data_IF_803518265869
#
_entry.id   IF_803518265869
#
_cell.length_a   1.000
_cell.length_b   1.000
_cell.length_c   1.000
_cell.angle_alpha   90.00
_cell.angle_beta   90.00
_cell.angle_gamma   90.00
#
_symmetry.space_group_name_H-M   'P 1'
#
loop_
_entity.id
_entity.type
_entity.pdbx_description
1 polymer ?
#
# COMPACT_ATOMS: atom_id res chain seq x y z
N UNK A 1 -62.77 18.46 7.48
CA UNK A 1 -61.91 18.85 6.15
C UNK A 1 -61.32 20.11 6.46
N UNK A 2 -60.60 20.74 6.95
CA UNK A 2 -58.52 20.07 6.60
C UNK A 2 -58.28 21.11 7.66
N UNK A 3 -56.80 19.55 8.21
CA UNK A 3 -55.62 19.92 8.13
C UNK A 3 -54.73 20.73 9.11
N UNK A 4 -53.71 20.02 9.86
CA UNK A 4 -53.01 20.61 10.76
C UNK A 4 -52.28 22.13 10.36
N UNK A 5 -51.52 22.93 10.59
CA UNK A 5 -50.47 23.24 10.68
C UNK A 5 -49.70 23.33 12.22
N UNK A 6 -48.74 22.36 12.65
CA UNK A 6 -47.99 22.47 13.83
C UNK A 6 -46.88 23.39 13.69
N UNK A 7 -46.71 24.84 14.47
CA UNK A 7 -45.34 25.42 14.30
C UNK A 7 -44.62 24.85 15.24
N UNK A 8 -43.89 24.05 14.14
CA UNK A 8 -42.67 23.79 14.11
C UNK A 8 -41.32 24.55 14.69
N UNK A 9 -40.96 24.99 15.90
CA UNK A 9 -39.96 25.54 16.48
C UNK A 9 -38.79 25.26 15.50
N UNK A 10 -37.89 26.73 15.10
CA UNK A 10 -36.70 26.78 14.38
C UNK A 10 -35.55 26.29 15.37
N UNK A 11 -35.22 24.97 15.09
CA UNK A 11 -34.01 24.32 15.97
C UNK A 11 -33.11 25.40 15.52
N UNK A 12 -32.57 26.21 16.75
CA UNK A 12 -31.27 26.90 16.84
C UNK A 12 -30.32 25.76 16.95
N UNK A 13 -29.12 25.49 15.52
CA UNK A 13 -28.10 24.17 15.78
C UNK A 13 -27.93 23.52 17.11
N UNK A 14 -28.05 22.84 17.52
CA UNK A 14 -27.62 22.25 19.18
C UNK A 14 -26.09 22.45 19.35
N UNK A 15 -25.44 22.32 20.43
CA UNK A 15 -24.32 22.01 20.35
C UNK A 15 -23.48 21.14 19.88
N UNK A 16 -24.06 20.00 19.88
CA UNK A 16 -23.68 18.77 19.83
C UNK A 16 -23.26 19.12 18.26
N UNK A 17 -24.46 19.74 16.94
CA UNK A 17 -24.52 19.67 15.85
C UNK A 17 -23.33 21.29 15.38
N UNK A 18 -23.17 22.03 16.37
CA UNK A 18 -22.01 22.73 16.16
C UNK A 18 -20.60 22.17 16.41
N UNK A 19 -20.41 21.08 17.52
CA UNK A 19 -19.35 20.72 17.38
C UNK A 19 -19.14 19.47 16.15
N UNK A 20 -20.23 18.96 15.75
CA UNK A 20 -20.00 18.24 14.70
C UNK A 20 -19.50 18.86 13.14
N UNK A 21 -20.56 20.17 13.36
CA UNK A 21 -20.16 20.45 12.35
C UNK A 21 -18.74 21.09 12.13
N UNK A 22 -18.08 21.65 13.50
CA UNK A 22 -16.56 22.33 13.95
C UNK A 22 -15.66 20.61 13.25
N UNK A 23 -16.41 19.40 13.58
CA UNK A 23 -15.39 18.50 13.59
C UNK A 23 -15.52 18.23 11.80
N UNK A 24 -16.67 18.46 11.03
CA UNK A 24 -16.47 18.32 9.88
C UNK A 24 -16.01 20.14 8.63
N UNK A 25 -15.85 20.78 9.44
CA UNK A 25 -14.91 21.52 8.99
C UNK A 25 -13.56 21.89 9.29
N UNK A 26 -13.16 21.51 10.88
CA UNK A 26 -11.62 21.68 10.87
C UNK A 26 -11.10 20.34 10.60
N UNK A 27 -11.87 19.34 10.69
CA UNK A 27 -11.24 17.79 10.93
C UNK A 27 -10.65 17.21 11.35
N UNK A 28 -11.22 16.32 12.56
CA UNK A 28 -10.46 15.37 12.95
C UNK A 28 -9.26 15.05 12.50
N UNK A 29 -7.89 15.56 12.94
CA UNK A 29 -6.89 15.46 12.60
C UNK A 29 -6.18 14.12 13.20
N UNK A 30 -6.30 12.78 12.65
CA UNK A 30 -5.28 11.99 13.36
C UNK A 30 -3.68 12.05 13.07
N UNK A 31 -3.14 11.69 13.95
CA UNK A 31 -1.89 12.07 14.51
C UNK A 31 -1.24 13.14 15.85
N UNK A 32 -1.50 13.07 16.43
CA UNK A 32 -1.37 13.20 17.66
C UNK A 32 -0.78 11.47 18.41
N UNK A 33 -1.75 10.41 18.31
CA UNK A 33 -1.63 9.03 18.38
C UNK A 33 -2.06 7.91 17.83
N UNK A 34 -2.85 8.54 16.72
CA UNK A 34 -3.81 7.27 15.95
C UNK A 34 -3.47 7.22 14.35
N UNK A 35 -3.33 6.15 13.68
CA UNK A 35 -3.06 6.28 12.01
C UNK A 35 -4.01 6.84 11.61
N UNK A 36 -4.06 7.41 10.75
CA UNK A 36 -5.20 7.97 9.87
C UNK A 36 -5.59 7.38 9.14
N UNK A 37 -7.00 6.86 9.31
CA UNK A 37 -7.81 5.93 8.34
C UNK A 37 -8.40 5.98 6.82
N UNK A 38 -8.25 7.53 6.65
CA UNK A 38 -8.49 7.39 5.49
C UNK A 38 -7.46 6.64 4.17
N UNK A 39 -8.21 6.15 3.19
CA UNK A 39 -7.33 5.47 2.00
C UNK A 39 -6.64 5.95 1.07
N UNK A 40 -5.49 5.95 0.38
CA UNK A 40 -4.64 6.61 -0.48
C UNK A 40 -5.58 6.22 -1.67
N UNK A 41 -5.37 7.20 -2.56
CA UNK A 41 -5.73 7.24 -3.62
C UNK A 41 -5.36 6.76 -5.11
N UNK A 42 -6.74 5.97 -5.38
CA UNK A 42 -6.52 4.60 -6.09
C UNK A 42 -5.39 4.60 -7.21
N UNK A 43 -4.49 3.80 -7.88
CA UNK A 43 -3.49 3.72 -8.66
C UNK A 43 -3.71 4.47 -10.30
N UNK A 44 -4.70 3.89 -10.94
CA UNK A 44 -5.40 4.37 -12.25
C UNK A 44 -5.91 5.64 -12.20
N UNK A 45 -6.61 6.01 -11.10
CA UNK A 45 -6.95 7.61 -10.56
C UNK A 45 -5.87 8.82 -10.99
N UNK A 46 -5.31 8.17 -10.54
CA UNK A 46 -3.62 8.89 -10.01
C UNK A 46 -2.93 8.92 -11.26
N UNK A 47 -3.00 8.15 -12.04
CA UNK A 47 -2.12 7.53 -13.04
C UNK A 47 -3.09 9.02 -14.15
N UNK A 48 -4.22 8.66 -14.24
CA UNK A 48 -5.26 9.73 -15.12
C UNK A 48 -5.20 10.87 -15.08
N UNK A 49 -5.05 11.45 -13.37
CA UNK A 49 -4.96 13.07 -13.04
C UNK A 49 -3.18 13.24 -13.67
N UNK A 50 -2.23 12.71 -13.61
CA UNK A 50 -1.27 13.04 -13.76
C UNK A 50 -1.41 13.40 -15.70
N UNK A 51 -1.99 12.24 -15.88
CA UNK A 51 -1.95 12.46 -17.71
C UNK A 51 -2.45 13.85 -18.01
N UNK A 52 -3.92 14.06 -17.29
CA UNK A 52 -4.75 15.52 -17.48
C UNK A 52 -3.83 16.47 -17.06
N UNK A 53 -2.76 16.69 -16.10
CA UNK A 53 -2.23 17.71 -16.10
C UNK A 53 -1.22 17.95 -16.99
N UNK A 54 -0.79 17.07 -17.59
CA UNK A 54 0.42 16.98 -18.58
C UNK A 54 -0.29 17.58 -19.64
N UNK A 55 -1.37 17.09 -20.40
CA UNK A 55 -1.97 17.25 -21.55
C UNK A 55 -2.57 18.64 -21.59
N UNK A 56 -2.93 19.32 -19.76
CA UNK A 56 -3.40 20.13 -19.78
C UNK A 56 -2.22 21.67 -20.00
N UNK A 57 -1.32 21.29 -19.58
CA UNK A 57 -0.38 22.02 -20.29
C UNK A 57 0.26 21.92 -21.37
N UNK A 58 0.36 20.79 -21.82
CA UNK A 58 0.91 20.76 -23.07
C UNK A 58 -0.33 21.11 -24.12
N UNK A 59 -1.07 21.04 -24.14
CA UNK A 59 -1.86 21.60 -24.96
C UNK A 59 -2.51 22.94 -24.69
N UNK A 60 -2.12 23.82 -23.72
CA UNK A 60 -1.83 25.21 -23.45
C UNK A 60 -1.12 26.13 -23.99
N UNK A 61 -0.06 25.21 -24.38
CA UNK A 61 1.16 25.78 -24.19
C UNK A 61 1.79 25.73 -25.51
N UNK A 62 1.53 24.41 -26.20
CA UNK A 62 2.02 24.38 -27.62
C UNK A 62 1.40 25.28 -28.12
N UNK A 63 2.42 25.48 -29.55
CA UNK A 63 2.04 26.22 -30.56
C UNK A 63 1.67 27.85 -30.55
N UNK A 64 2.28 28.31 -29.07
CA UNK A 64 2.50 29.79 -28.29
C UNK A 64 3.57 30.28 -28.11
N UNK A 65 3.31 31.58 -27.78
CA UNK A 65 4.83 32.10 -27.53
C UNK A 65 5.68 31.25 -26.61
N UNK A 66 5.10 30.57 -25.75
CA UNK A 66 5.43 30.17 -24.48
C UNK A 66 5.97 28.52 -24.48
N UNK A 67 5.52 27.86 -25.80
CA UNK A 67 6.31 26.98 -26.07
C UNK A 67 7.67 26.27 -25.42
N UNK A 68 8.61 27.36 -25.68
CA UNK A 68 10.29 27.26 -25.22
C UNK A 68 10.17 26.71 -23.68
N UNK A 69 9.15 27.50 -23.08
CA UNK A 69 9.08 27.20 -21.76
C UNK A 69 8.43 25.90 -21.39
N UNK A 70 8.10 25.32 -22.03
CA UNK A 70 7.22 24.11 -21.94
C UNK A 70 8.01 22.63 -20.98
N UNK A 71 9.08 22.93 -21.80
CA UNK A 71 10.01 21.40 -21.31
C UNK A 71 10.49 21.60 -20.05
N UNK A 72 10.95 23.19 -19.26
CA UNK A 72 11.19 23.28 -18.44
C UNK A 72 10.12 22.83 -17.29
N UNK A 73 8.78 23.79 -17.71
CA UNK A 73 7.60 23.42 -16.88
C UNK A 73 7.11 21.78 -16.70
N UNK A 74 7.21 20.69 -17.54
CA UNK A 74 6.52 19.31 -17.62
C UNK A 74 7.88 19.36 -16.34
N UNK A 75 9.08 19.35 -16.65
CA UNK A 75 10.35 18.67 -16.19
C UNK A 75 9.84 19.22 -14.46
N UNK A 76 9.37 20.56 -14.24
CA UNK A 76 8.94 21.07 -12.85
C UNK A 76 8.47 20.07 -11.80
N UNK A 77 7.28 19.99 -12.46
CA UNK A 77 6.14 19.18 -12.25
C UNK A 77 6.55 17.95 -11.86
N UNK A 78 7.09 17.33 -12.61
CA UNK A 78 7.33 15.39 -12.74
C UNK A 78 8.40 16.08 -11.69
N UNK A 79 9.23 16.98 -11.07
CA UNK A 79 10.11 17.10 -9.70
C UNK A 79 9.23 17.85 -8.41
N UNK A 80 7.87 17.95 -8.76
CA UNK A 80 7.35 18.34 -7.12
C UNK A 80 7.15 16.85 -6.95
N UNK A 81 6.69 15.99 -7.64
CA UNK A 81 6.31 14.48 -6.97
C UNK A 81 7.66 13.93 -6.08
N UNK A 82 8.90 13.92 -7.21
CA UNK A 82 10.13 13.39 -6.65
C UNK A 82 10.69 13.93 -5.05
N UNK A 83 10.04 15.21 -5.09
CA UNK A 83 10.76 15.82 -4.24
C UNK A 83 9.64 15.45 -2.88
N UNK A 84 8.25 15.32 -2.94
CA UNK A 84 7.57 14.91 -2.48
C UNK A 84 8.02 13.57 -1.79
N UNK A 85 8.05 12.87 -2.83
CA UNK A 85 8.95 11.20 -2.37
C UNK A 85 10.12 11.17 -1.55
N UNK A 86 11.33 12.13 -2.02
CA UNK A 86 12.54 12.05 -0.97
C UNK A 86 12.03 12.65 0.46
N UNK A 87 11.08 13.53 0.50
CA UNK A 87 10.62 14.30 1.97
C UNK A 87 10.20 12.82 2.68
N UNK A 88 9.64 12.14 2.18
CA UNK A 88 8.74 11.03 2.84
C UNK A 88 9.74 10.08 3.02
N UNK A 89 10.77 9.66 2.31
CA UNK A 89 12.03 8.86 2.45
C UNK A 89 12.91 9.19 3.61
N UNK A 90 12.86 11.06 3.88
CA UNK A 90 13.59 11.23 4.94
C UNK A 90 12.96 10.99 6.50
N UNK A 91 11.84 10.59 6.34
CA UNK A 91 10.89 10.58 7.73
C UNK A 91 10.63 9.49 8.05
N UNK A 92 10.44 8.19 6.63
CA UNK A 92 10.87 6.92 7.13
C UNK A 92 12.06 6.92 7.29
N UNK A 93 13.04 7.10 7.25
CA UNK A 93 14.72 6.69 7.90
C UNK A 93 14.22 7.40 9.11
N UNK A 94 14.36 8.39 9.70
CA UNK A 94 14.03 8.82 10.89
C UNK A 94 13.38 7.67 11.71
N UNK A 95 11.92 7.30 11.38
CA UNK A 95 11.20 6.49 12.18
C UNK A 95 11.75 5.34 12.16
N UNK A 96 12.38 4.31 11.08
CA UNK A 96 13.16 3.47 11.49
C UNK A 96 13.91 3.76 12.21
N UNK A 97 14.98 4.26 12.63
CA UNK A 97 15.81 4.91 13.44
C UNK A 97 15.60 4.55 15.27
N UNK A 98 13.90 5.39 15.04
CA UNK A 98 13.17 5.42 16.44
C UNK A 98 12.72 3.90 16.58
N UNK A 99 11.99 3.10 15.43
CA UNK A 99 11.85 1.91 15.71
C UNK A 99 12.93 0.83 16.17
N UNK A 100 14.36 0.77 15.45
CA UNK A 100 15.33 0.03 16.38
C UNK A 100 15.78 0.66 17.28
N UNK A 101 15.61 1.87 18.02
CA UNK A 101 16.10 2.37 19.24
C UNK A 101 15.28 1.98 19.93
N UNK A 102 13.81 2.16 19.86
CA UNK A 102 12.73 1.36 20.72
C UNK A 102 12.50 -0.13 20.95
N UNK A 103 13.19 -1.12 19.93
CA UNK A 103 13.35 -2.14 20.20
C UNK A 103 14.55 -2.90 21.04
N UNK A 104 15.70 -1.84 20.94
CA UNK A 104 16.72 -1.69 21.96
C UNK A 104 16.30 -1.53 23.40
N UNK A 105 15.83 -0.53 23.67
CA UNK A 105 15.34 -0.15 24.51
C UNK A 105 14.00 -0.80 25.21
N UNK A 106 13.49 -1.88 24.41
CA UNK A 106 12.39 -2.58 25.29
C UNK A 106 13.08 -3.65 26.62
N UNK A 107 11.83 -3.24 27.67
CA UNK A 107 11.72 -3.57 29.23
C UNK A 107 10.68 -4.75 29.66
N UNK A 108 10.28 -4.96 28.14
CA UNK A 108 9.19 -6.07 28.07
C UNK A 108 7.43 -4.68 29.10
N UNK A 109 7.61 -3.81 29.29
CA UNK A 109 6.52 -2.47 29.52
C UNK A 109 5.04 -2.57 28.54
N UNK A 110 4.08 -2.48 29.23
CA UNK A 110 3.13 -2.65 28.04
C UNK A 110 3.37 -1.27 27.32
N UNK A 111 3.76 -0.24 27.91
CA UNK A 111 4.03 1.13 27.36
C UNK A 111 4.82 1.25 26.07
N UNK A 112 6.17 0.65 26.49
CA UNK A 112 7.00 0.53 25.03
C UNK A 112 6.63 -0.45 24.22
N UNK A 113 6.04 -1.52 24.47
CA UNK A 113 5.50 -2.15 23.25
C UNK A 113 4.29 -1.60 22.61
N UNK A 114 3.53 -0.74 23.12
CA UNK A 114 2.53 0.15 22.82
C UNK A 114 3.23 1.15 21.95
N UNK A 115 4.29 2.31 21.86
CA UNK A 115 5.28 2.96 21.94
C UNK A 115 5.94 2.63 20.35
N UNK A 116 6.56 1.19 20.47
CA UNK A 116 6.66 0.21 19.28
C UNK A 116 5.51 0.31 18.01
N UNK A 117 4.24 -0.51 18.31
CA UNK A 117 3.06 -0.91 17.72
C UNK A 117 2.76 0.67 17.09
N UNK A 118 2.87 1.83 17.51
CA UNK A 118 2.81 3.22 17.46
C UNK A 118 3.37 3.13 15.93
N UNK A 119 4.91 3.10 16.46
CA UNK A 119 5.92 3.87 15.25
C UNK A 119 6.06 2.58 14.06
N UNK A 120 5.55 1.56 14.27
CA UNK A 120 5.27 0.42 13.06
C UNK A 120 4.27 0.90 12.07
N UNK A 121 3.07 1.14 12.88
CA UNK A 121 1.85 1.76 11.92
C UNK A 121 2.10 3.26 11.38
N UNK A 122 2.91 4.24 11.72
CA UNK A 122 3.51 5.23 11.06
C UNK A 122 4.49 4.97 9.63
N UNK A 123 5.33 4.04 9.88
CA UNK A 123 6.45 3.24 9.31
C UNK A 123 5.95 3.09 7.94
N UNK A 124 4.35 2.03 8.32
CA UNK A 124 3.78 1.62 6.95
C UNK A 124 3.02 2.31 6.33
N UNK A 125 2.26 3.74 7.29
CA UNK A 125 1.57 5.01 6.70
C UNK A 125 2.81 5.59 5.85
N UNK A 126 4.20 6.09 6.33
CA UNK A 126 5.23 6.60 5.59
C UNK A 126 5.21 5.71 4.37
N UNK A 127 5.87 4.94 4.30
CA UNK A 127 6.10 3.41 2.94
C UNK A 127 4.64 4.07 1.86
N UNK A 128 3.90 3.66 2.24
CA UNK A 128 2.36 3.91 1.68
C UNK A 128 2.47 5.12 0.60
N UNK A 129 2.42 5.90 1.66
CA UNK A 129 2.59 7.77 1.01
C UNK A 129 4.00 7.61 0.02
N UNK A 130 4.99 6.88 0.56
CA UNK A 130 6.38 7.33 -0.30
C UNK A 130 5.96 6.38 -1.30
N UNK A 131 5.34 5.51 -1.87
CA UNK A 131 5.47 4.48 -3.09
C UNK A 131 3.79 5.35 -3.70
N UNK A 132 3.37 5.84 -3.27
CA UNK A 132 2.21 6.71 -3.92
C UNK A 132 2.86 7.78 -4.89
N UNK A 133 3.51 8.96 -4.27
CA UNK A 133 4.43 9.92 -4.37
C UNK A 133 5.57 9.09 -5.48
N UNK A 134 6.15 8.02 -5.48
CA UNK A 134 6.83 7.54 -6.55
C UNK A 134 5.92 7.10 -7.86
N UNK A 135 4.44 6.50 -7.40
CA UNK A 135 4.19 6.57 -8.37
C UNK A 135 3.48 7.76 -9.40
N UNK A 136 3.15 8.53 -8.75
CA UNK A 136 2.87 10.19 -9.64
C UNK A 136 4.17 10.40 -10.33
N UNK A 137 5.33 10.21 -9.69
CA UNK A 137 6.49 10.95 -10.17
C UNK A 137 7.29 9.87 -11.65
N UNK A 138 6.91 8.30 -11.20
CA UNK A 138 6.93 7.66 -12.67
C UNK A 138 6.19 7.77 -13.99
N UNK A 139 4.50 7.97 -13.59
CA UNK A 139 3.60 8.56 -14.58
C UNK A 139 4.17 9.86 -15.15
N UNK A 140 4.58 10.94 -13.98
CA UNK A 140 5.17 11.84 -15.00
C UNK A 140 6.00 12.24 -15.80
N UNK A 141 7.01 10.54 -15.14
CA UNK A 141 8.53 10.63 -16.17
C UNK A 141 7.92 10.09 -17.09
N UNK A 142 6.87 8.72 -17.46
CA UNK A 142 6.99 8.71 -18.83
C UNK A 142 6.27 9.62 -19.70
N UNK A 143 5.78 10.77 -19.20
CA UNK A 143 4.34 11.87 -19.88
C UNK A 143 5.63 12.69 -20.55
N UNK A 144 6.38 13.15 -19.84
CA UNK A 144 7.87 14.34 -19.89
C UNK A 144 8.18 13.27 -20.88
N UNK A 145 8.82 11.92 -20.82
CA UNK A 145 9.67 11.51 -22.07
C UNK A 145 9.08 11.55 -23.39
N UNK A 146 7.51 11.05 -23.30
CA UNK A 146 6.67 11.26 -24.40
C UNK A 146 6.73 12.45 -25.26
N UNK A 147 6.33 13.41 -24.36
CA UNK A 147 6.21 14.68 -25.03
C UNK A 147 7.55 15.39 -25.16
N UNK A 148 8.76 15.14 -24.57
CA UNK A 148 10.24 15.70 -24.89
C UNK A 148 10.85 14.73 -25.49
N UNK A 149 10.67 13.60 -26.03
CA UNK A 149 11.64 12.13 -26.42
C UNK A 149 13.06 12.30 -25.83
N UNK A 150 12.84 12.87 -24.40
CA UNK A 150 14.08 12.84 -23.40
C UNK A 150 13.63 12.30 -22.14
N UNK A 151 14.64 11.44 -21.54
CA UNK A 151 14.41 10.87 -20.28
C UNK A 151 14.20 11.68 -19.32
N UNK A 152 13.53 12.13 -18.40
CA UNK A 152 13.42 12.77 -17.10
C UNK A 152 13.90 12.69 -16.43
N UNK A 153 15.35 13.51 -15.77
CA UNK A 153 16.06 12.80 -14.25
C UNK A 153 16.42 13.89 -13.34
N UNK A 154 16.24 13.68 -12.72
CA UNK A 154 16.56 14.98 -11.45
C UNK A 154 18.19 15.72 -11.90
N UNK A 155 17.82 16.86 -11.67
CA UNK A 155 19.14 17.46 -11.60
C UNK A 155 20.42 17.37 -10.14
N UNK A 156 19.76 16.73 -9.14
CA UNK A 156 20.53 16.35 -8.07
C UNK A 156 19.76 15.18 -7.51
N UNK A 157 20.36 14.27 -6.74
CA UNK A 157 20.28 13.33 -6.40
C UNK A 157 19.85 12.00 -7.13
N UNK A 158 19.72 10.86 -6.55
CA UNK A 158 19.32 9.60 -7.41
C UNK A 158 17.91 9.33 -7.87
N UNK A 159 17.22 8.77 -8.83
CA UNK A 159 16.16 8.45 -9.11
C UNK A 159 16.09 6.63 -8.46
N UNK A 160 15.81 6.32 -7.25
CA UNK A 160 15.64 5.39 -6.82
C UNK A 160 13.53 5.22 -6.52
N UNK A 161 13.90 4.06 -6.99
CA UNK A 161 12.05 3.16 -7.07
C UNK A 161 12.20 2.41 -6.16
N UNK A 162 11.56 2.98 -5.39
CA UNK A 162 11.44 1.54 -4.03
C UNK A 162 10.28 0.46 -3.72
N UNK A 163 8.89 1.21 -4.69
CA UNK A 163 7.86 0.42 -4.53
C UNK A 163 8.56 -0.50 -5.97
N UNK A 164 8.70 -0.56 -7.03
CA UNK A 164 9.45 -1.56 -7.80
C UNK A 164 10.00 -2.50 -7.60
N UNK A 165 11.66 -2.17 -6.21
CA UNK A 165 12.10 -3.16 -5.76
C UNK A 165 11.28 -3.67 -4.97
N UNK A 166 10.39 -3.70 -4.10
CA UNK A 166 9.77 -4.53 -3.43
C UNK A 166 8.65 -5.40 -4.17
N UNK A 167 7.60 -4.73 -5.49
CA UNK A 167 7.35 -5.54 -6.27
C UNK A 167 7.96 -6.54 -6.87
N UNK A 168 9.35 -6.45 -7.12
CA UNK A 168 9.57 -7.62 -7.96
C UNK A 168 10.81 -8.19 -7.05
N UNK A 169 10.98 -7.84 -5.22
CA UNK A 169 11.53 -9.18 -4.65
C UNK A 169 10.00 -10.13 -4.06
N UNK A 170 8.96 -9.73 -3.71
CA UNK A 170 7.39 -9.92 -3.73
C UNK A 170 7.44 -11.17 -4.68
N UNK A 171 7.42 -10.84 -6.23
CA UNK A 171 7.40 -11.54 -7.21
C UNK A 171 8.55 -12.75 -7.45
N UNK A 172 9.84 -12.68 -6.98
CA UNK A 172 11.02 -13.24 -6.79
C UNK A 172 10.66 -14.67 -5.85
N UNK A 173 9.93 -14.14 -4.89
CA UNK A 173 9.68 -15.18 -4.05
C UNK A 173 8.65 -15.50 -3.99
N UNK A 174 7.91 -15.55 -4.61
CA UNK A 174 6.32 -15.79 -4.84
C UNK A 174 7.12 -17.27 -6.21
N UNK A 175 7.64 -16.75 -7.16
CA UNK A 175 8.40 -17.70 -8.28
C UNK A 175 9.18 -18.68 -7.06
N UNK A 176 10.06 -18.21 -6.77
CA UNK A 176 10.75 -19.55 -5.70
C UNK A 176 9.81 -20.29 -4.74
N UNK A 177 8.59 -19.89 -4.50
CA UNK A 177 7.44 -20.39 -3.70
C UNK A 177 6.73 -21.74 -4.94
N UNK A 178 6.37 -21.07 -6.08
CA UNK A 178 5.74 -22.31 -6.74
C UNK A 178 6.77 -23.18 -7.40
N UNK A 179 7.87 -22.65 -7.70
CA UNK A 179 9.15 -23.73 -8.10
C UNK A 179 9.37 -24.93 -6.74
N UNK A 180 9.18 -24.38 -5.65
CA UNK A 180 9.36 -25.44 -4.48
C UNK A 180 8.13 -26.54 -4.65
N UNK A 181 6.75 -25.70 -5.01
CA UNK A 181 5.86 -26.70 -5.15
C UNK A 181 5.77 -27.59 -6.01
N UNK A 182 6.32 -27.18 -7.22
CA UNK A 182 6.36 -27.82 -8.31
C UNK A 182 7.48 -28.82 -8.13
N UNK A 183 8.27 -28.82 -7.32
CA UNK A 183 9.79 -29.98 -7.44
C UNK A 183 9.03 -30.92 -6.40
N UNK A 184 8.07 -30.38 -5.10
CA UNK A 184 7.84 -31.29 -4.58
C UNK A 184 6.38 -31.80 -5.35
N UNK A 185 5.75 -31.54 -5.75
CA UNK A 185 4.52 -32.23 -6.67
C UNK A 185 5.70 -33.48 -7.62
N UNK A 186 6.71 -33.00 -8.04
CA UNK A 186 7.07 -34.29 -8.72
C UNK A 186 7.98 -35.92 -7.91
N UNK A 187 8.14 -35.28 -6.45
CA UNK A 187 8.40 -36.02 -5.81
C UNK A 187 7.35 -36.52 -5.05
N UNK A 188 5.89 -36.00 -5.36
CA UNK A 188 4.63 -37.14 -4.57
C UNK A 188 4.15 -38.40 -5.81
N UNK A 189 4.31 -39.49 -5.04
CA UNK A 189 3.42 -40.43 -6.20
C UNK A 189 1.82 -40.04 -6.47
N UNK A 190 1.53 -40.12 -7.65
CA UNK A 190 0.21 -39.62 -8.21
C UNK A 190 -1.07 -40.43 -7.38
N UNK A 191 -2.07 -40.10 -6.95
CA UNK A 191 -3.15 -40.96 -6.47
C UNK A 191 -3.00 -40.09 -4.85
N UNK A 192 -4.08 -40.32 -4.18
CA UNK A 192 -4.88 -39.83 -3.31
C UNK A 192 -3.95 -40.03 -1.56
N UNK A 193 -3.85 -38.39 -1.36
CA UNK A 193 -3.03 -37.94 -0.29
C UNK A 193 -3.66 -39.15 0.87
N UNK A 194 -3.40 -39.82 1.45
CA UNK A 194 -3.77 -40.22 2.72
C UNK A 194 -2.66 -39.71 3.71
N UNK A 195 -3.31 -39.29 4.84
CA UNK A 195 -3.04 -38.60 5.73
C UNK A 195 -3.07 -39.87 7.01
N UNK A 196 -2.37 -40.59 7.45
CA UNK A 196 -2.34 -41.30 9.01
C UNK A 196 -1.73 -40.38 9.95
N UNK A 197 -2.84 -40.34 11.23
CA UNK A 197 -2.39 -39.96 12.46
C UNK A 197 -2.55 -41.18 13.53
N UNK A 198 -2.09 -41.49 14.57
CA UNK A 198 -2.09 -42.18 15.34
C UNK A 198 -1.32 -41.78 17.09
N UNK A 199 -2.12 -41.85 17.86
CA UNK A 199 -1.03 -41.61 19.39
C UNK A 199 -0.22 -42.63 19.05
N UNK A 200 -0.10 -42.67 21.08
CA UNK A 200 0.96 -44.05 21.09
C UNK A 200 1.21 -45.80 20.48
N UNK A 201 0.00 -46.18 19.92
CA UNK A 201 -0.56 -47.32 19.14
C UNK A 201 0.02 -47.32 17.54
N UNK A 202 0.44 -46.17 17.51
CA UNK A 202 1.11 -46.67 16.16
C UNK A 202 1.96 -47.60 15.50
N UNK A 203 2.40 -48.57 16.27
CA UNK A 203 2.97 -50.06 15.54
C UNK A 203 2.08 -51.02 15.38
N UNK A 204 0.70 -50.97 15.36
CA UNK A 204 -0.05 -52.20 14.77
C UNK A 204 0.19 -51.80 13.61
N UNK A 205 1.04 -52.39 12.64
CA UNK A 205 1.34 -52.38 11.03
C UNK A 205 -0.03 -53.05 10.68
N UNK A 206 -0.63 -53.93 11.33
CA UNK A 206 -1.57 -54.58 10.36
C UNK A 206 -3.06 -54.10 11.03
N UNK A 207 -3.66 -53.16 11.98
CA UNK A 207 -4.50 -51.89 11.80
C UNK A 207 -4.47 -51.08 10.45
N UNK A 208 -3.02 -50.57 10.63
CA UNK A 208 -2.61 -49.53 9.64
C UNK A 208 -2.91 -50.08 7.74
N UNK A 209 -2.60 -51.25 7.80
CA UNK A 209 -2.73 -51.82 6.40
C UNK A 209 -4.44 -52.18 6.54
N UNK A 210 -5.10 -52.70 6.97
CA UNK A 210 -6.26 -52.96 7.01
C UNK A 210 -7.10 -51.49 6.75
N UNK A 211 -6.52 -50.60 7.14
CA UNK A 211 -7.73 -49.56 7.14
C UNK A 211 -7.16 -48.83 5.58
N UNK A 212 -5.81 -48.81 5.27
CA UNK A 212 -5.17 -48.30 3.75
C UNK A 212 -6.13 -49.12 2.48
N UNK A 213 -6.56 -50.31 2.95
CA UNK A 213 -7.09 -51.50 2.03
C UNK A 213 -8.12 -51.07 1.93
N UNK A 214 -8.75 -50.79 3.07
CA UNK A 214 -10.37 -50.40 2.81
C UNK A 214 -10.77 -48.97 2.50
N UNK A 215 -9.52 -48.29 2.34
CA UNK A 215 -9.92 -46.86 1.37
C UNK A 215 -9.01 -46.77 -0.17
N UNK A 216 -8.28 -47.98 0.05
CA UNK A 216 -8.03 -48.02 -1.94
C UNK A 216 -9.29 -49.07 -2.27
N UNK A 217 -9.86 -49.85 -1.71
CA UNK A 217 -11.26 -50.01 -2.20
C UNK A 217 -12.38 -49.05 -2.48
N UNK A 218 -12.24 -47.92 -1.88
CA UNK A 218 -13.04 -46.97 -2.07
C UNK A 218 -12.79 -46.07 -3.07
N UNK A 219 -11.15 -45.78 -3.63
CA UNK A 219 -10.60 -44.98 -4.17
C UNK A 219 -9.39 -45.64 -5.30
N UNK A 220 -10.49 -46.65 -6.02
CA UNK A 220 -9.00 -47.33 -6.74
C UNK A 220 -7.92 -46.87 -7.85
N UNK A 221 -8.40 -45.52 -7.96
CA UNK A 221 -7.34 -44.67 -9.03
C UNK A 221 -6.17 -44.05 -7.89
#
# INVERSE_FOLDING_TARGET
MTTDDDFEPHHTSSPTDHVLAELQLYGFRPFQDEPDPRPLPEGNLVAGAIADIFDALVATLSDTRLEPDLEDLLWSTTNVFHRAADRIARELDDNEQAQRRSQREQDGTEVKSVELERLIAEGQTLIERRDAFELMRDQACEHFERHTGSAWRPRNGSLVNHRAMTAAMIDSRDFLAAKKRAEAEVMLPPGPKIALSGGLDFNDHRLIWAKLDQVHTKHPD
#
